data_IF_499380725400
#
_entry.id   IF_499380725400
#
_cell.length_a   1.000
_cell.length_b   1.000
_cell.length_c   1.000
_cell.angle_alpha   90.00
_cell.angle_beta   90.00
_cell.angle_gamma   90.00
#
_symmetry.space_group_name_H-M   'P 1'
#
loop_
_entity.id
_entity.type
_entity.pdbx_description
1 polymer ?
#
# COMPACT_ATOMS: atom_id res chain seq x y z
N UNK A 1 2.67 5.48 -5.58
CA UNK A 1 1.69 5.04 -6.06
C UNK A 1 1.38 3.58 -6.26
N UNK A 2 0.24 2.95 -6.98
CA UNK A 2 0.40 1.74 -7.46
C UNK A 2 -0.60 1.20 -8.43
N UNK A 3 -0.38 0.49 -8.84
CA UNK A 3 -1.23 -0.69 -10.10
C UNK A 3 -2.35 -1.24 -9.58
N UNK A 4 -3.53 -1.57 -10.08
CA UNK A 4 -4.56 -2.45 -10.06
C UNK A 4 -4.39 -3.58 -11.17
N UNK A 5 -4.02 -4.98 -11.04
CA UNK A 5 -4.42 -5.92 -12.41
C UNK A 5 -6.18 -5.87 -12.30
N UNK A 6 -6.27 -5.46 -13.62
CA UNK A 6 -8.02 -5.83 -13.99
C UNK A 6 -7.69 -6.77 -15.42
N UNK A 7 -7.95 -7.81 -14.89
CA UNK A 7 -8.31 -8.72 -15.78
C UNK A 7 -8.98 -8.14 -17.39
N UNK A 8 -10.05 -7.22 -17.45
CA UNK A 8 -10.57 -6.67 -18.94
C UNK A 8 -9.98 -6.21 -19.52
N UNK A 9 -8.61 -5.43 -18.99
CA UNK A 9 -7.77 -4.57 -19.32
C UNK A 9 -6.66 -4.84 -19.86
N UNK A 10 -5.72 -4.55 -20.79
CA UNK A 10 -4.35 -4.69 -21.25
C UNK A 10 -3.59 -3.92 -20.34
N UNK A 11 -2.49 -4.41 -19.78
CA UNK A 11 -1.78 -4.06 -18.80
C UNK A 11 -1.47 -2.55 -18.80
N UNK A 12 -0.85 -2.13 -20.01
CA UNK A 12 -0.92 -0.82 -20.02
C UNK A 12 -1.74 0.51 -19.35
N UNK A 13 -3.18 -0.30 -19.48
CA UNK A 13 -4.37 0.52 -19.19
C UNK A 13 -5.30 -0.06 -17.92
N UNK A 14 -4.22 -1.23 -16.94
CA UNK A 14 -4.36 -0.80 -15.69
C UNK A 14 -4.43 0.49 -14.89
N UNK A 15 -5.08 1.38 -13.89
CA UNK A 15 -5.76 1.97 -13.79
C UNK A 15 -4.44 2.35 -12.41
N UNK A 16 -4.34 3.43 -12.01
CA UNK A 16 -3.56 4.09 -11.13
C UNK A 16 -4.21 4.49 -10.48
N UNK A 17 -4.14 4.03 -8.62
CA UNK A 17 -4.34 4.34 -7.59
C UNK A 17 -3.51 4.86 -6.33
N UNK A 18 -4.52 5.34 -5.59
CA UNK A 18 -3.55 5.46 -4.19
C UNK A 18 -4.21 4.29 -3.09
N UNK A 19 -3.73 3.54 -2.31
CA UNK A 19 -4.45 3.15 -1.16
C UNK A 19 -4.57 3.95 -0.37
N UNK A 20 -5.70 3.43 0.21
CA UNK A 20 -6.38 4.99 1.15
C UNK A 20 -6.84 3.33 2.96
N UNK A 21 -6.92 2.64 2.74
CA UNK A 21 -7.11 1.70 4.00
C UNK A 21 -5.93 0.20 3.83
N UNK A 22 -5.33 -0.41 4.77
CA UNK A 22 -4.88 -1.74 4.74
C UNK A 22 -6.04 -2.41 5.64
N UNK A 23 -6.68 -3.89 5.22
CA UNK A 23 -7.34 -4.62 5.94
C UNK A 23 -6.74 -5.82 6.41
N UNK A 24 -6.41 -5.99 7.34
CA UNK A 24 -5.71 -7.41 8.06
C UNK A 24 -7.06 -8.19 8.15
N UNK A 25 -6.00 -9.90 7.93
CA UNK A 25 -7.32 -10.76 7.93
C UNK A 25 -7.05 -11.10 9.75
N UNK A 26 -7.88 -12.94 9.78
CA UNK A 26 -8.09 -12.57 11.33
C UNK A 26 -6.34 -13.09 11.88
N UNK A 27 -5.49 -13.59 11.04
CA UNK A 27 -3.95 -13.68 12.06
C UNK A 27 -3.35 -12.76 12.07
N UNK A 28 -4.10 -11.28 11.62
CA UNK A 28 -2.76 -9.45 11.40
C UNK A 28 -2.34 -9.54 10.65
N UNK A 29 -2.01 -10.41 9.35
CA UNK A 29 -1.67 -10.41 7.79
C UNK A 29 -2.52 -9.06 6.81
N UNK A 30 -1.51 -8.49 6.03
CA UNK A 30 -2.48 -7.26 5.29
C UNK A 30 -2.88 -8.34 4.30
N UNK A 31 -3.72 -9.19 3.87
CA UNK A 31 -4.14 -9.88 2.55
C UNK A 31 -5.26 -8.58 1.63
N UNK A 32 -5.66 -7.68 2.55
CA UNK A 32 -6.65 -6.64 1.42
C UNK A 32 -6.49 -5.35 1.75
N UNK A 33 -6.77 -4.94 0.37
CA UNK A 33 -6.70 -3.18 0.65
C UNK A 33 -7.89 -2.72 0.09
N UNK A 34 -7.71 -0.67 0.45
CA UNK A 34 -8.89 -0.23 0.12
C UNK A 34 -7.81 0.74 -0.65
N UNK A 35 -8.91 1.19 -2.09
CA UNK A 35 -8.17 1.86 -3.10
C UNK A 35 -9.11 2.90 -3.35
N UNK A 36 -8.49 3.84 -3.97
CA UNK A 36 -9.95 5.01 -3.98
C UNK A 36 -9.35 5.64 -5.62
N UNK A 37 -10.72 5.29 -6.36
CA UNK A 37 -10.38 4.95 -7.50
C UNK A 37 -11.16 6.78 -7.65
N UNK A 38 -11.67 7.10 -9.12
CA UNK A 38 -12.55 7.87 -9.47
C UNK A 38 -14.01 8.44 -9.15
N UNK A 39 -14.06 6.88 -9.37
CA UNK A 39 -15.97 6.96 -9.28
C UNK A 39 -16.72 6.08 -7.20
N UNK A 40 -15.00 6.25 -6.79
CA UNK A 40 -15.43 5.59 -5.67
C UNK A 40 -14.15 5.01 -4.53
N UNK A 41 -14.52 4.06 -4.19
CA UNK A 41 -13.33 2.92 -4.10
C UNK A 41 -13.59 1.19 -3.52
N UNK A 42 -12.75 0.88 -4.28
CA UNK A 42 -12.35 -0.45 -4.46
C UNK A 42 -11.52 -1.49 -3.60
N UNK A 43 -12.29 -2.59 -3.27
CA UNK A 43 -11.32 -3.21 -2.63
C UNK A 43 -10.76 -4.31 -3.45
N UNK A 44 -9.47 -5.15 -2.88
CA UNK A 44 -8.70 -5.95 -4.06
C UNK A 44 -7.65 -6.71 -2.78
N UNK A 45 -7.14 -7.90 -3.52
CA UNK A 45 -6.42 -8.57 -2.58
C UNK A 45 -5.04 -7.65 -3.09
N UNK A 46 -3.97 -7.86 -1.47
CA UNK A 46 -2.75 -7.30 -2.06
C UNK A 46 -1.95 -8.21 -3.30
N UNK A 47 -1.89 -9.18 -3.70
CA UNK A 47 -1.30 -9.93 -4.82
C UNK A 47 -1.96 -9.26 -6.01
N UNK A 48 -3.14 -8.55 -6.37
CA UNK A 48 -3.72 -7.63 -7.20
C UNK A 48 -2.85 -6.25 -7.60
N UNK A 49 -2.19 -5.62 -6.51
CA UNK A 49 -1.13 -4.44 -6.57
C UNK A 49 -0.34 -4.34 -6.67
N UNK A 50 0.14 -3.52 -8.03
CA UNK A 50 1.67 -3.16 -8.33
C UNK A 50 2.32 -2.63 -7.85
N UNK A 51 3.32 -2.07 -7.22
CA UNK A 51 4.18 -0.60 -6.63
C UNK A 51 4.43 -0.39 -8.10
N UNK A 52 4.07 1.31 -8.04
CA UNK A 52 5.27 2.02 -8.75
C UNK A 52 6.34 2.33 -8.37
N UNK A 53 7.74 2.32 -8.74
CA UNK A 53 8.80 2.63 -8.42
C UNK A 53 8.88 4.15 -9.04
N UNK A 54 8.12 5.16 -8.29
CA UNK A 54 8.45 6.45 -8.30
C UNK A 54 9.83 6.87 -7.90
N UNK A 55 10.58 7.45 -9.32
CA UNK A 55 11.77 7.90 -8.48
C UNK A 55 11.43 9.36 -8.33
N UNK A 56 11.80 9.88 -6.82
CA UNK A 56 11.41 11.31 -5.98
C UNK A 56 12.51 12.40 -7.07
N UNK A 57 12.07 13.08 -8.10
CA UNK A 57 12.38 14.19 -8.45
C UNK A 57 12.34 14.96 -7.38
N UNK A 58 13.08 15.45 -6.56
CA UNK A 58 13.17 16.13 -5.35
C UNK A 58 13.08 17.71 -5.71
N UNK A 59 12.03 18.05 -6.37
CA UNK A 59 12.03 19.42 -6.13
C UNK A 59 11.70 19.66 -4.22
N UNK A 60 12.78 20.58 -3.86
CA UNK A 60 12.90 21.51 -2.20
C UNK A 60 12.01 21.36 -1.71
N UNK A 61 10.85 20.67 -1.62
CA UNK A 61 9.51 20.64 -1.03
C UNK A 61 9.45 20.18 0.79
N UNK A 62 10.56 20.28 1.08
CA UNK A 62 10.20 19.62 2.97
C UNK A 62 9.68 18.73 3.44
N UNK A 63 11.10 17.40 3.74
CA UNK A 63 11.11 16.72 4.73
C UNK A 63 9.64 16.10 5.63
N UNK A 64 9.20 15.55 5.76
CA UNK A 64 8.11 14.83 6.71
C UNK A 64 8.96 13.19 6.70
N UNK A 65 9.22 13.06 8.30
CA UNK A 65 10.05 11.77 8.74
C UNK A 65 9.12 10.58 8.27
N UNK A 66 9.47 9.45 7.50
CA UNK A 66 8.76 8.22 7.42
C UNK A 66 9.32 7.62 8.80
N UNK A 67 9.18 7.75 9.74
CA UNK A 67 9.07 7.22 11.80
C UNK A 67 8.46 5.63 11.33
N UNK A 68 9.07 4.75 10.53
CA UNK A 68 8.31 3.07 10.55
C UNK A 68 7.55 3.26 12.33
N UNK A 69 6.88 2.56 12.48
CA UNK A 69 6.35 1.81 13.78
C UNK A 69 7.13 0.89 14.12
N UNK A 70 8.42 0.95 14.87
CA UNK A 70 8.68 -0.68 15.38
C UNK A 70 8.28 -1.00 16.31
N UNK A 71 7.71 -2.38 15.37
CA UNK A 71 7.08 -3.14 16.55
C UNK A 71 7.91 -3.45 17.33
N UNK A 72 8.13 -2.54 18.78
CA UNK A 72 8.87 -3.13 20.24
C UNK A 72 8.54 -4.50 20.32
N UNK A 73 9.30 -5.34 20.10
CA UNK A 73 9.54 -6.78 20.88
C UNK A 73 9.90 -6.10 22.60
N UNK A 74 8.82 -6.85 22.61
CA UNK A 74 8.09 -6.68 24.59
C UNK A 74 9.45 -7.62 25.15
N UNK A 75 10.61 -6.93 25.37
CA UNK A 75 11.83 -7.97 26.51
C UNK A 75 10.62 -7.93 28.47
N UNK A 76 11.37 -8.50 29.17
CA UNK A 76 12.78 -9.07 29.35
C UNK A 76 12.61 -9.67 31.14
N UNK A 77 12.60 -10.43 31.11
CA UNK A 77 14.71 -11.48 30.99
C UNK A 77 14.46 -12.85 30.50
N UNK A 78 15.96 -13.29 30.77
CA UNK A 78 16.23 -14.62 31.69
C UNK A 78 16.01 -14.76 33.12
N UNK A 79 15.99 -15.86 33.91
CA UNK A 79 16.43 -15.96 35.75
C UNK A 79 16.87 -17.84 34.82
#
# INVERSE_FOLDING_TARGET
MVLIADDNKKRLSWPITKIIELIPGRDGEIHTVRLKTQHGTVIRPVQRIFPLEVQAIANNAKELKEESPQVSKVGVCCE
#
